data_IF_518820791027
#
_entry.id   IF_518820791027
#
_cell.length_a   1.000
_cell.length_b   1.000
_cell.length_c   1.000
_cell.angle_alpha   90.00
_cell.angle_beta   90.00
_cell.angle_gamma   90.00
#
_symmetry.space_group_name_H-M   'P 1'
#
loop_
_entity.id
_entity.type
_entity.pdbx_description
1 polymer ?
#
# COMPACT_ATOMS: atom_id res chain seq x y z
N UNK A 1 -16.72 13.35 2.91
CA UNK A 1 -16.42 13.41 1.62
C UNK A 1 -15.63 14.07 0.30
N UNK A 2 -15.63 15.47 0.63
CA UNK A 2 -15.24 16.45 -0.25
C UNK A 2 -13.77 16.44 0.34
N UNK A 3 -13.03 15.93 1.30
CA UNK A 3 -11.65 16.32 1.77
C UNK A 3 -11.39 14.83 1.47
N UNK A 4 -11.87 13.71 1.18
CA UNK A 4 -10.92 12.54 0.58
C UNK A 4 -10.98 12.94 -1.51
N UNK A 5 -12.05 13.33 -1.59
CA UNK A 5 -12.20 13.44 -3.20
C UNK A 5 -10.93 14.93 -3.64
N UNK A 6 -11.02 16.05 -2.86
CA UNK A 6 -10.07 16.95 -2.74
C UNK A 6 -8.51 16.81 -2.80
N UNK A 7 -7.71 15.79 -1.62
CA UNK A 7 -7.08 15.06 -1.58
C UNK A 7 -6.58 14.62 -2.65
N UNK A 8 -7.90 13.42 -3.20
CA UNK A 8 -7.44 12.59 -3.98
C UNK A 8 -7.07 12.65 -5.30
N UNK A 9 -7.82 13.78 -5.97
CA UNK A 9 -7.59 14.81 -6.89
C UNK A 9 -6.42 15.35 -7.10
N UNK A 10 -5.75 16.04 -5.94
CA UNK A 10 -4.55 16.43 -6.07
C UNK A 10 -3.47 15.77 -6.54
N UNK A 11 -3.38 14.33 -5.67
CA UNK A 11 -2.19 13.42 -5.56
C UNK A 11 -2.49 12.85 -7.27
N UNK A 12 -3.92 12.62 -7.40
CA UNK A 12 -4.01 12.13 -8.74
C UNK A 12 -3.36 13.10 -10.19
N UNK A 13 -3.77 13.97 -9.73
CA UNK A 13 -2.64 15.08 -11.08
C UNK A 13 -1.75 15.39 -11.22
N UNK A 14 -1.02 14.50 -10.24
CA UNK A 14 0.74 14.03 -10.08
C UNK A 14 1.12 13.03 -10.76
N UNK A 15 0.42 11.98 -11.36
CA UNK A 15 -0.08 10.78 -11.40
C UNK A 15 0.42 10.05 -13.07
N UNK A 16 0.70 11.12 -13.82
CA UNK A 16 1.01 11.13 -15.49
C UNK A 16 -0.09 10.19 -15.64
N UNK A 17 -1.29 10.11 -15.54
CA UNK A 17 -1.95 8.73 -15.77
C UNK A 17 -3.33 9.69 -16.39
N UNK A 18 -3.62 9.93 -17.54
CA UNK A 18 -5.01 10.66 -18.13
C UNK A 18 -6.22 9.76 -18.66
N UNK A 19 -5.09 8.22 -19.10
CA UNK A 19 -6.37 7.23 -19.08
C UNK A 19 -6.89 6.80 -17.88
N UNK A 20 -6.94 6.75 -16.62
CA UNK A 20 -7.27 5.94 -15.50
C UNK A 20 -8.72 7.33 -15.46
N UNK A 21 -9.80 6.72 -14.96
CA UNK A 21 -10.71 7.05 -14.24
C UNK A 21 -10.74 7.22 -12.96
N UNK A 22 -10.23 8.74 -12.37
CA UNK A 22 -10.02 8.61 -10.63
C UNK A 22 -11.06 8.51 -10.28
N UNK A 23 -11.03 7.69 -8.84
CA UNK A 23 -12.57 8.24 -8.13
C UNK A 23 -12.22 7.62 -6.90
N UNK A 24 -12.82 8.66 -5.93
CA UNK A 24 -12.31 8.52 -4.23
C UNK A 24 -13.52 8.59 -3.53
N UNK A 25 -13.80 7.37 -3.03
CA UNK A 25 -14.73 6.90 -2.01
C UNK A 25 -14.70 6.72 -0.70
N UNK A 26 -15.59 7.32 0.52
CA UNK A 26 -15.77 6.83 1.72
C UNK A 26 -16.35 5.52 1.80
N UNK A 27 -15.77 4.53 2.70
CA UNK A 27 -16.49 3.29 3.11
C UNK A 27 -16.56 3.91 4.79
N UNK A 28 -18.35 3.91 4.85
CA UNK A 28 -18.77 3.85 6.80
C UNK A 28 -18.53 2.72 6.71
N UNK A 29 -17.43 2.16 7.67
CA UNK A 29 -16.78 1.12 8.11
C UNK A 29 -16.11 1.69 9.10
N UNK A 30 -15.69 1.02 10.65
CA UNK A 30 -14.74 1.15 11.30
C UNK A 30 -13.35 0.72 11.08
N UNK A 31 -13.47 -0.48 10.40
CA UNK A 31 -12.12 -1.06 9.68
C UNK A 31 -11.16 -0.08 9.51
N UNK A 32 -9.72 0.07 9.79
CA UNK A 32 -8.42 0.77 9.45
C UNK A 32 -8.09 0.19 8.29
N UNK A 33 -8.61 0.36 7.13
CA UNK A 33 -8.41 -0.07 5.84
C UNK A 33 -8.15 1.20 4.20
N UNK A 34 -7.07 0.66 4.11
CA UNK A 34 -7.43 1.72 1.95
C UNK A 34 -7.28 0.80 1.33
N UNK A 35 -8.26 1.19 -0.15
CA UNK A 35 -7.44 0.12 -1.21
C UNK A 35 -7.46 1.23 -2.78
N UNK A 36 -6.42 1.13 -3.65
CA UNK A 36 -6.62 0.85 -4.81
C UNK A 36 -7.17 -0.11 -5.77
N UNK A 37 -8.27 0.08 -6.99
CA UNK A 37 -8.38 -0.71 -7.60
C UNK A 37 -7.92 -0.17 -8.86
N UNK A 38 -7.29 -1.49 -9.72
CA UNK A 38 -6.81 -1.19 -11.22
C UNK A 38 -7.79 -0.18 -11.89
N UNK A 39 -7.45 1.09 -12.83
CA UNK A 39 -8.34 2.20 -13.69
C UNK A 39 -8.45 3.30 -12.75
N UNK A 40 -8.15 2.93 -11.58
CA UNK A 40 -8.04 4.95 -10.50
C UNK A 40 -9.41 4.55 -9.60
N UNK A 41 -9.65 3.71 -8.97
CA UNK A 41 -10.99 3.28 -7.88
C UNK A 41 -9.91 3.13 -6.47
N UNK A 42 -10.26 4.59 -6.25
CA UNK A 42 -9.92 4.58 -4.32
C UNK A 42 -10.81 4.73 -3.34
N UNK A 43 -10.71 3.92 -2.60
CA UNK A 43 -11.64 3.57 -1.71
C UNK A 43 -10.98 3.57 0.10
N UNK A 44 -11.56 4.78 0.71
CA UNK A 44 -11.14 4.91 1.89
C UNK A 44 -11.78 4.69 3.30
N UNK A 45 -11.56 3.60 4.12
CA UNK A 45 -12.21 3.69 5.16
C UNK A 45 -12.30 4.60 5.86
N UNK A 46 -14.03 5.07 6.81
CA UNK A 46 -13.50 6.01 7.90
C UNK A 46 -12.73 5.43 8.96
N UNK A 47 -12.77 4.19 9.56
CA UNK A 47 -12.19 3.60 11.02
C UNK A 47 -10.14 4.22 10.57
N UNK A 48 -9.96 4.51 8.82
CA UNK A 48 -8.24 4.96 9.06
C UNK A 48 -8.20 6.34 9.17
N UNK A 49 -9.35 7.24 8.69
CA UNK A 49 -9.00 9.06 8.77
C UNK A 49 -8.39 8.94 10.48
N UNK A 50 -9.16 8.74 12.15
CA UNK A 50 -8.94 8.99 13.14
C UNK A 50 -6.91 8.94 12.88
N UNK A 51 -6.03 7.89 12.21
CA UNK A 51 -4.87 7.39 12.25
C UNK A 51 -4.09 8.85 11.06
N UNK A 52 -4.87 9.54 10.30
CA UNK A 52 -4.53 10.06 9.19
C UNK A 52 -4.34 11.52 10.23
N UNK A 53 -4.70 11.67 11.02
CA UNK A 53 -5.01 12.91 11.83
C UNK A 53 -5.18 14.63 11.05
N UNK A 54 -4.66 14.50 10.01
CA UNK A 54 -4.89 15.69 9.31
C UNK A 54 -4.89 15.51 7.51
N UNK A 55 -4.86 16.06 6.35
CA UNK A 55 -4.79 16.12 4.79
C UNK A 55 -3.43 15.54 4.89
N UNK A 56 -2.23 15.72 5.24
CA UNK A 56 -1.31 15.15 5.09
C UNK A 56 -1.16 13.55 5.19
N UNK A 57 -1.66 13.67 6.55
CA UNK A 57 -1.85 11.98 6.81
C UNK A 57 -2.50 11.22 6.32
N UNK A 58 -3.82 11.76 5.45
CA UNK A 58 -4.76 11.29 4.70
C UNK A 58 -3.68 11.11 2.99
N UNK A 59 -3.17 12.26 2.39
CA UNK A 59 -2.29 12.12 1.49
C UNK A 59 -1.36 10.72 1.49
N UNK A 60 -0.75 10.76 2.79
CA UNK A 60 0.31 9.55 2.53
C UNK A 60 -0.26 8.28 2.28
N UNK A 61 -1.95 8.07 2.74
CA UNK A 61 -2.65 6.48 2.60
C UNK A 61 -2.61 6.65 1.06
N UNK A 62 -3.22 8.07 0.30
CA UNK A 62 -3.73 7.93 -0.72
C UNK A 62 -2.94 8.12 -1.48
N UNK A 63 -1.67 8.57 -1.49
CA UNK A 63 -0.81 8.78 -2.62
C UNK A 63 -0.19 7.15 -2.92
N UNK A 64 0.06 6.49 -1.35
CA UNK A 64 0.73 5.06 -1.27
C UNK A 64 -0.70 4.15 -2.17
N UNK A 65 -1.79 4.04 -1.76
CA UNK A 65 -2.37 3.57 -2.63
C UNK A 65 -2.83 3.57 -4.10
N UNK A 66 -2.76 4.84 -4.52
CA UNK A 66 -2.51 5.50 -6.04
C UNK A 66 -0.81 4.97 -6.42
N UNK A 67 0.12 5.32 -5.68
CA UNK A 67 1.52 4.19 -5.95
C UNK A 67 1.20 2.80 -6.41
N UNK A 68 0.89 2.15 -5.78
CA UNK A 68 -0.32 0.72 -5.99
C UNK A 68 -0.49 0.59 -7.20
N UNK A 69 -1.28 1.37 -7.34
CA UNK A 69 -2.19 1.70 -9.07
C UNK A 69 -1.00 1.44 -10.50
N UNK A 70 -0.21 2.58 -9.51
CA UNK A 70 0.43 3.28 -10.87
C UNK A 70 1.69 1.90 -11.01
N UNK A 71 2.05 1.15 -10.16
CA UNK A 71 3.39 0.31 -10.19
C UNK A 71 2.89 -1.07 -10.70
N UNK A 72 1.28 -0.62 -11.02
CA UNK A 72 0.30 -2.21 -11.26
C UNK A 72 0.61 -3.66 -10.32
N UNK A 73 0.89 -2.96 -8.99
CA UNK A 73 1.23 -4.00 -7.88
C UNK A 73 -0.28 -5.40 -8.13
N UNK A 74 -1.71 -4.88 -7.84
CA UNK A 74 -2.73 -5.49 -8.35
C UNK A 74 -2.35 -6.52 -9.19
N UNK A 75 -1.84 -6.07 -10.61
CA UNK A 75 -1.84 -7.52 -11.49
C UNK A 75 -0.22 -8.19 -11.61
N UNK A 76 0.56 -7.87 -11.00
CA UNK A 76 1.35 -8.14 -10.44
C UNK A 76 1.34 -9.74 -9.28
N UNK A 77 0.34 -9.36 -8.13
CA UNK A 77 0.22 -10.11 -7.38
C UNK A 77 -1.13 -11.21 -7.91
N UNK A 78 -1.83 -10.66 -8.65
CA UNK A 78 -2.52 -11.96 -9.78
C UNK A 78 -1.87 -12.67 -10.26
N UNK A 79 -1.15 -12.21 -11.16
CA UNK A 79 -0.24 -13.23 -12.20
C UNK A 79 0.65 -13.95 -11.03
N UNK A 80 0.98 -13.92 -9.90
CA UNK A 80 2.20 -14.10 -8.99
C UNK A 80 0.93 -15.46 -8.30
N UNK A 81 -0.21 -15.40 -7.99
CA UNK A 81 -1.27 -16.21 -7.10
C UNK A 81 -1.52 -17.15 -8.32
N UNK A 82 -1.54 -17.07 -9.57
CA UNK A 82 -2.02 -17.98 -10.51
C UNK A 82 -0.57 -18.83 -10.80
N UNK A 83 0.20 -18.65 -11.26
CA UNK A 83 1.89 -19.07 -11.05
C UNK A 83 1.99 -20.08 -9.93
N UNK A 84 1.86 -19.63 -8.73
CA UNK A 84 1.61 -19.90 -7.58
C UNK A 84 1.06 -21.63 -7.31
N UNK A 85 -0.46 -21.16 -7.45
CA UNK A 85 -1.87 -22.14 -7.97
C UNK A 85 -1.15 -23.37 -8.56
N UNK A 86 -0.88 -22.78 -10.43
CA UNK A 86 -0.72 -23.62 -11.10
C UNK A 86 0.34 -24.60 -10.54
N UNK A 87 1.70 -24.05 -9.79
CA UNK A 87 2.77 -25.16 -10.01
C UNK A 87 2.14 -25.83 -8.44
N UNK A 88 1.33 -25.43 -7.37
CA UNK A 88 0.31 -26.49 -6.67
C UNK A 88 -0.40 -27.57 -7.40
N UNK A 89 -0.89 -27.51 -8.17
CA UNK A 89 -1.87 -28.31 -8.99
C UNK A 89 -0.79 -29.21 -9.73
N UNK A 90 0.03 -29.03 -10.02
CA UNK A 90 1.44 -29.33 -10.77
C UNK A 90 2.31 -30.85 -10.02
N UNK A 91 2.64 -30.15 -8.53
CA UNK A 91 2.92 -30.78 -7.74
C UNK A 91 2.29 -32.02 -7.36
N UNK A 92 1.23 -31.47 -6.88
CA UNK A 92 -0.62 -32.02 -6.10
C UNK A 92 -0.38 -33.36 -6.91
N UNK A 93 -0.71 -33.04 -8.58
CA UNK A 93 -0.65 -34.57 -9.77
C UNK A 93 0.76 -35.25 -9.58
N UNK A 94 2.01 -34.71 -9.69
CA UNK A 94 3.22 -35.36 -9.47
C UNK A 94 3.19 -36.19 -8.36
N UNK A 95 2.30 -36.10 -7.09
CA UNK A 95 2.76 -36.66 -6.46
C UNK A 95 1.74 -37.54 -5.51
N UNK A 96 1.08 -37.60 -6.46
CA UNK A 96 -0.93 -38.38 -6.31
C UNK A 96 -0.63 -39.47 -6.08
N UNK A 97 0.68 -40.55 -6.71
CA UNK A 97 0.53 -41.58 -6.29
C UNK A 97 1.91 -42.22 -4.92
N UNK A 98 1.84 -40.87 -4.15
CA UNK A 98 3.13 -40.88 -3.19
C UNK A 98 2.40 -41.31 -1.82
N UNK A 99 2.68 -41.44 -0.77
CA UNK A 99 2.01 -42.00 0.75
C UNK A 99 1.49 -40.67 0.96
N UNK A 100 0.77 -40.66 1.76
CA UNK A 100 -0.70 -39.67 2.23
C UNK A 100 0.38 -38.52 3.50
N UNK A 101 1.32 -39.44 3.55
CA UNK A 101 2.01 -38.46 4.81
C UNK A 101 3.18 -38.14 4.21
N UNK A 102 3.91 -38.63 3.18
CA UNK A 102 4.98 -38.16 2.04
C UNK A 102 4.47 -36.73 1.33
N UNK A 103 3.36 -37.00 0.73
CA UNK A 103 2.28 -36.08 0.23
C UNK A 103 2.33 -34.92 0.95
N UNK A 104 1.52 -34.82 2.08
CA UNK A 104 1.26 -33.23 2.99
C UNK A 104 2.38 -32.98 3.11
N UNK A 105 3.57 -33.66 3.48
CA UNK A 105 4.80 -33.03 3.94
C UNK A 105 5.27 -32.49 2.80
N UNK A 106 5.52 -32.87 1.49
CA UNK A 106 5.93 -32.10 0.19
C UNK A 106 4.96 -30.68 0.09
N UNK A 107 3.58 -31.24 0.38
CA UNK A 107 2.54 -30.06 0.13
C UNK A 107 2.98 -28.50 1.06
N UNK A 108 3.09 -29.04 2.13
CA UNK A 108 3.83 -28.35 3.60
C UNK A 108 4.85 -26.98 3.47
N UNK A 109 6.26 -28.45 2.70
CA UNK A 109 6.92 -27.83 2.37
C UNK A 109 7.09 -26.71 1.08
N UNK A 110 6.18 -27.08 0.02
CA UNK A 110 5.67 -26.00 -0.87
C UNK A 110 5.29 -24.74 -0.75
N UNK A 111 4.36 -24.26 0.18
CA UNK A 111 3.79 -23.51 0.89
C UNK A 111 4.54 -22.29 1.31
N UNK A 112 5.26 -23.76 2.78
CA UNK A 112 6.05 -22.59 3.01
C UNK A 112 7.09 -21.95 2.56
N UNK A 113 7.60 -22.52 1.31
CA UNK A 113 9.04 -21.93 1.00
C UNK A 113 8.11 -21.00 0.08
N UNK A 114 6.88 -21.16 -0.84
CA UNK A 114 6.92 -20.32 -1.52
C UNK A 114 6.44 -18.97 -0.29
N UNK A 115 5.84 -19.22 0.26
CA UNK A 115 5.00 -17.62 1.23
C UNK A 115 6.65 -17.12 1.91
N UNK A 116 7.97 -17.73 2.51
CA UNK A 116 9.12 -16.98 2.84
C UNK A 116 9.58 -16.99 1.82
N UNK A 117 9.82 -17.84 0.63
CA UNK A 117 11.01 -17.44 -0.29
C UNK A 117 10.51 -16.56 -1.32
N UNK A 118 9.07 -16.34 -1.73
CA UNK A 118 8.92 -15.75 -2.80
C UNK A 118 7.63 -14.57 -2.53
N UNK A 119 6.96 -14.97 -1.51
CA UNK A 119 5.55 -14.11 -1.88
C UNK A 119 5.77 -13.16 -0.95
N UNK A 120 6.44 -13.19 0.31
CA UNK A 120 6.95 -12.22 1.38
C UNK A 120 7.69 -11.30 0.84
N UNK A 121 9.11 -11.47 0.63
CA UNK A 121 9.85 -10.32 -0.46
C UNK A 121 9.27 -10.24 -1.62
N UNK A 122 8.62 -10.15 -2.21
CA UNK A 122 8.33 -9.91 -3.18
C UNK A 122 7.17 -8.06 -3.31
N UNK A 123 6.34 -8.77 -1.78
CA UNK A 123 5.63 -8.17 -1.26
C UNK A 123 6.10 -6.90 -0.32
N UNK A 124 7.19 -6.72 0.35
CA UNK A 124 7.99 -5.59 0.99
C UNK A 124 8.68 -5.21 -0.46
N UNK A 125 8.92 -5.48 -1.05
CA UNK A 125 9.40 -4.66 -2.60
C UNK A 125 8.59 -3.76 -3.04
N UNK A 126 7.48 -4.53 -3.19
CA UNK A 126 6.16 -3.80 -3.43
C UNK A 126 5.69 -2.40 -3.08
N UNK A 127 6.19 -2.41 -1.25
CA UNK A 127 5.24 -1.91 -0.47
C UNK A 127 6.29 -0.22 -0.53
N UNK A 128 7.75 -1.06 -0.20
CA UNK A 128 8.77 0.00 -0.74
C UNK A 128 8.80 0.87 -1.96
N UNK A 129 8.10 0.30 -3.10
CA UNK A 129 8.27 1.35 -4.11
C UNK A 129 7.26 1.91 -3.89
N UNK A 130 5.72 1.21 -3.35
CA UNK A 130 4.66 2.40 -2.93
C UNK A 130 5.02 3.31 -2.40
N UNK A 131 5.62 3.01 -1.33
CA UNK A 131 6.38 4.39 -0.68
C UNK A 131 6.97 4.85 -1.11
N UNK A 132 7.79 5.15 -1.75
CA UNK A 132 8.90 5.96 -2.67
C UNK A 132 8.00 6.61 -3.74
N UNK A 133 6.88 6.14 -4.51
CA UNK A 133 6.46 6.96 -5.38
C UNK A 133 5.46 7.40 -4.58
N UNK A 134 4.64 7.13 -3.49
CA UNK A 134 3.91 8.07 -2.73
C UNK A 134 4.32 9.26 -1.91
N UNK A 135 5.30 9.21 -1.57
CA UNK A 135 5.69 10.30 -0.63
C UNK A 135 5.75 11.23 -1.90
N UNK A 136 6.91 11.07 -3.07
CA UNK A 136 6.88 11.83 -4.42
C UNK A 136 5.53 12.35 -4.44
N UNK A 137 4.37 11.85 -4.81
CA UNK A 137 3.54 11.84 -5.53
C UNK A 137 2.40 13.16 -4.34
N UNK A 138 2.58 12.78 -3.16
CA UNK A 138 2.55 13.62 -2.38
C UNK A 138 2.54 15.35 -2.14
N UNK A 139 4.04 14.82 -2.24
CA UNK A 139 4.82 16.24 -2.49
C UNK A 139 4.71 16.99 -3.74
N UNK A 140 4.75 16.30 -4.50
CA UNK A 140 4.83 17.08 -5.87
C UNK A 140 2.85 17.57 -5.76
N UNK A 141 2.21 16.74 -4.85
CA UNK A 141 1.09 17.54 -4.82
C UNK A 141 0.84 18.59 -3.59
N UNK A 142 1.53 19.05 -2.97
CA UNK A 142 2.27 19.93 -1.85
C UNK A 142 1.43 19.85 -0.39
N UNK A 143 1.68 18.24 -0.54
CA UNK A 143 1.58 18.11 1.13
C UNK A 143 2.70 17.64 1.75
N UNK A 144 2.73 18.09 3.13
CA UNK A 144 4.41 18.09 3.80
C UNK A 144 4.84 16.60 3.97
N UNK A 145 5.87 16.10 3.61
CA UNK A 145 6.28 15.18 3.07
C UNK A 145 6.95 14.40 4.79
N UNK A 146 7.02 15.33 5.45
CA UNK A 146 7.52 14.84 7.17
C UNK A 146 6.29 14.03 7.74
N UNK A 147 5.09 14.05 7.26
CA UNK A 147 3.77 13.21 7.83
C UNK A 147 3.78 12.02 7.44
N UNK A 148 4.64 11.32 6.06
CA UNK A 148 4.56 10.14 5.48
C UNK A 148 5.41 9.50 7.02
N UNK A 149 6.83 9.43 7.72
CA UNK A 149 7.23 8.65 8.27
C UNK A 149 6.51 8.52 9.74
N UNK A 150 6.08 9.77 9.89
CA UNK A 150 4.96 9.84 11.19
C UNK A 150 4.07 9.36 10.84
N UNK A 151 3.54 9.17 10.18
CA UNK A 151 1.89 8.39 10.12
C UNK A 151 2.25 6.80 10.62
N UNK A 152 3.45 6.22 9.71
CA UNK A 152 4.38 5.17 9.36
C UNK A 152 4.70 4.75 11.21
N UNK A 153 5.17 5.45 12.01
CA UNK A 153 5.14 5.42 13.76
C UNK A 153 4.16 5.41 14.28
N UNK A 154 3.26 6.32 14.02
CA UNK A 154 1.84 5.92 14.43
C UNK A 154 0.87 4.84 14.27
N UNK A 155 0.74 4.10 13.04
CA UNK A 155 0.27 3.17 12.83
C UNK A 155 1.12 2.38 13.17
N UNK A 156 2.28 1.82 13.32
CA UNK A 156 2.70 0.77 14.06
C UNK A 156 2.73 0.47 15.40
N UNK A 157 2.47 1.69 16.35
CA UNK A 157 1.75 1.32 17.37
C UNK A 157 0.25 0.72 18.08
N UNK A 158 -0.44 0.99 17.00
CA UNK A 158 -2.04 0.71 16.74
C UNK A 158 -2.05 -1.22 16.88
N UNK A 159 -0.71 -1.47 16.32
CA UNK A 159 -0.78 -3.26 15.83
C UNK A 159 -0.51 -4.30 17.28
N UNK A 160 0.06 -3.73 18.27
CA UNK A 160 0.25 -4.25 19.31
C UNK A 160 -0.61 -5.56 20.09
N UNK A 161 -1.63 -5.04 19.64
CA UNK A 161 -2.45 -5.89 20.62
C UNK A 161 -3.85 -7.17 19.20
N UNK A 162 -4.11 -5.91 17.88
CA UNK A 162 -4.96 -6.30 17.15
C UNK A 162 -4.37 -5.43 15.70
N UNK A 163 -3.44 -6.34 15.31
CA UNK A 163 -3.32 -5.71 13.64
C UNK A 163 -4.49 -5.02 12.76
N UNK A 164 -4.18 -3.75 12.60
CA UNK A 164 -5.65 -3.05 11.63
C UNK A 164 -5.50 -3.93 10.26
N UNK A 165 -6.62 -4.09 9.70
CA UNK A 165 -7.08 -5.00 8.44
C UNK A 165 -5.64 -4.10 7.42
N UNK A 166 -5.55 -2.56 6.76
CA UNK A 166 -4.11 -2.63 6.49
C UNK A 166 -2.93 -2.93 6.92
N UNK A 167 -2.82 -3.28 7.87
CA UNK A 167 -1.29 -4.35 8.23
C UNK A 167 -1.32 -5.42 7.30
N UNK A 168 -2.85 -5.81 7.24
CA UNK A 168 -2.57 -7.58 6.71
C UNK A 168 -2.39 -7.25 5.12
N UNK A 169 -2.93 -6.21 4.22
CA UNK A 169 -2.59 -6.16 2.77
C UNK A 169 -0.98 -5.39 2.51
N UNK A 170 -1.23 -4.39 3.93
CA UNK A 170 0.60 -3.91 3.83
C UNK A 170 1.05 -4.12 5.26
N UNK A 171 2.18 -5.22 4.73
CA UNK A 171 2.95 -5.53 5.98
C UNK A 171 4.21 -4.20 6.60
N UNK A 172 3.58 -3.80 7.72
CA UNK A 172 4.34 -2.69 8.31
C UNK A 172 5.89 -3.13 8.49
N UNK A 173 7.02 -3.17 7.57
CA UNK A 173 8.37 -3.42 8.25
C UNK A 173 8.55 -2.39 9.25
N UNK A 174 9.43 -3.01 10.58
CA UNK A 174 9.59 -1.73 11.33
C UNK A 174 10.53 -0.29 10.53
N UNK A 175 11.12 -0.95 9.45
CA UNK A 175 12.44 -0.03 8.93
C UNK A 175 11.68 0.73 7.51
N UNK A 176 10.28 0.82 7.44
CA UNK A 176 9.24 1.49 6.29
C UNK A 176 9.41 3.10 6.77
N UNK A 177 9.19 3.27 8.08
CA UNK A 177 9.64 4.97 8.69
C UNK A 177 11.21 5.25 8.14
N UNK A 178 11.87 4.75 8.81
CA UNK A 178 13.69 4.97 8.55
C UNK A 178 13.89 5.19 6.93
N UNK A 179 13.26 4.01 5.78
CA UNK A 179 13.28 4.12 4.41
C UNK A 179 12.79 5.48 3.95
N UNK A 180 11.76 5.85 4.85
CA UNK A 180 10.90 7.09 4.04
C UNK A 180 11.87 8.11 4.62
N UNK A 181 12.10 8.53 6.10
CA UNK A 181 13.12 9.89 6.33
C UNK A 181 14.50 9.38 5.68
N UNK A 182 14.78 8.89 4.72
CA UNK A 182 16.32 8.53 3.86
C UNK A 182 15.75 9.72 2.55
N UNK A 183 14.02 9.60 2.08
CA UNK A 183 13.61 10.07 1.24
C UNK A 183 13.61 11.12 1.50
N UNK A 184 13.35 11.90 2.39
CA UNK A 184 12.57 13.20 2.79
C UNK A 184 13.50 14.36 1.99
N UNK A 185 14.69 14.65 1.72
CA UNK A 185 15.55 15.45 1.22
C UNK A 185 15.02 15.68 -0.29
N UNK A 186 15.52 14.55 -0.76
CA UNK A 186 14.50 14.50 -2.16
C UNK A 186 13.15 15.29 -2.40
N UNK A 187 12.28 14.44 -1.35
CA UNK A 187 10.67 14.59 -1.20
C UNK A 187 10.24 16.46 -0.76
N UNK A 188 11.33 17.04 0.07
CA UNK A 188 11.06 18.19 0.36
C UNK A 188 11.92 19.15 -0.96
N UNK A 189 12.02 18.55 -1.74
CA UNK A 189 12.59 19.67 -2.35
C UNK A 189 11.45 19.81 -3.65
N UNK A 190 10.84 18.56 -3.84
CA UNK A 190 9.97 18.63 -4.31
C UNK A 190 8.24 19.15 -4.03
N UNK A 191 8.67 19.16 -2.85
CA UNK A 191 7.32 19.91 -2.00
C UNK A 191 7.79 21.35 -2.20
N UNK A 192 8.77 22.03 -1.52
CA UNK A 192 9.32 23.34 -2.11
C UNK A 192 8.82 24.12 -3.36
N UNK A 193 9.12 22.66 -4.73
CA UNK A 193 8.68 23.43 -5.70
C UNK A 193 7.25 23.10 -6.02
N UNK A 194 6.42 22.90 -5.40
CA UNK A 194 4.84 22.11 -5.54
C UNK A 194 4.33 24.07 -6.23
N UNK A 195 3.70 23.60 -7.03
CA UNK A 195 2.53 24.35 -7.79
C UNK A 195 1.87 25.54 -6.38
N UNK A 196 1.31 24.77 -5.53
CA UNK A 196 0.56 25.20 -4.32
C UNK A 196 1.20 24.24 -3.08
N UNK A 197 1.44 25.11 -1.97
CA UNK A 197 1.74 24.19 -0.52
C UNK A 197 0.73 23.94 0.63
N UNK A 198 0.31 23.22 0.66
CA UNK A 198 -0.67 23.20 1.67
C UNK A 198 -0.69 22.99 3.25
N UNK A 199 1.26 22.26 3.22
CA UNK A 199 1.63 21.81 4.31
C UNK A 199 0.32 20.58 5.29
N UNK A 200 0.34 20.47 5.75
CA UNK A 200 -0.47 19.53 7.04
C UNK A 200 -1.86 19.52 6.82
N UNK A 201 -2.30 20.61 6.10
CA UNK A 201 -3.58 20.82 5.70
C UNK A 201 -4.89 20.91 6.74
N UNK A 202 -6.21 20.33 6.93
CA UNK A 202 -7.12 20.57 7.78
C UNK A 202 -7.16 19.00 8.68
N UNK A 203 -7.44 18.93 10.13
CA UNK A 203 -7.83 18.06 10.66
C UNK A 203 -9.04 17.13 10.27
N UNK A 204 -8.61 15.91 10.06
CA UNK A 204 -9.56 14.54 9.65
C UNK A 204 -10.57 14.41 10.65
#
# INVERSE_FOLDING_TARGET
>A
MELVERVGHRIAAQSDRPDYEWEFKVVSSPTQNAFCLPGGKVAIYEGILPVCQDEAGLAVVMSHEVAHALARHGGERMSQSFAVDQTKQAISFMTRNQEETRRKMIMKAYGVGTEYGVLLPYNRKQESEADHIGIMLMSQAGYDPQAAPAFWQRFSKLGAEKPPEFLSTHPSDSRRSSDLDLLLPEAMDLYANAKEQHGSGVKV
#
